data_IF_958236933453
#
_entry.id   IF_958236933453
#
_cell.length_a   1.000
_cell.length_b   1.000
_cell.length_c   1.000
_cell.angle_alpha   90.00
_cell.angle_beta   90.00
_cell.angle_gamma   90.00
#
_symmetry.space_group_name_H-M   'P 1'
#
loop_
_entity.id
_entity.type
_entity.pdbx_description
1 polymer ?
#
# COMPACT_ATOMS: atom_id res chain seq x y z
N UNK A 1 -1.34 9.20 -6.71
CA UNK A 1 -1.17 8.74 -7.72
C UNK A 1 0.41 7.92 -7.98
N UNK A 2 0.91 8.07 -7.46
CA UNK A 2 2.50 6.98 -7.78
C UNK A 2 2.06 5.55 -6.73
N UNK A 3 1.69 5.79 -5.49
CA UNK A 3 1.47 4.77 -5.60
C UNK A 3 0.75 3.79 -5.50
N UNK A 4 -0.03 4.13 -6.27
CA UNK A 4 -1.06 3.05 -6.68
C UNK A 4 -0.58 2.90 -8.37
N UNK A 5 0.00 3.65 -8.71
CA UNK A 5 1.00 3.22 -10.48
C UNK A 5 1.67 2.16 -9.72
N UNK A 6 2.64 2.31 -8.46
CA UNK A 6 3.37 0.80 -7.99
C UNK A 6 3.00 0.15 -7.78
N UNK A 7 1.87 0.12 -6.95
CA UNK A 7 0.90 -1.49 -6.77
C UNK A 7 0.17 -1.72 -8.28
N UNK A 8 0.35 -1.19 -9.17
CA UNK A 8 -0.54 -1.45 -10.56
C UNK A 8 0.55 -2.06 -11.57
N UNK A 9 1.98 -1.80 -11.33
CA UNK A 9 3.35 -1.95 -12.19
C UNK A 9 3.33 -3.17 -11.05
N UNK A 10 3.49 -3.42 -9.98
CA UNK A 10 3.82 -4.94 -9.27
C UNK A 10 2.84 -5.95 -9.53
N UNK A 11 1.95 -6.11 -9.96
CA UNK A 11 0.16 -6.22 -10.65
C UNK A 11 0.84 -6.93 -11.67
N UNK A 12 1.34 -6.43 -12.45
CA UNK A 12 1.76 -6.52 -13.99
C UNK A 12 3.11 -7.10 -14.36
N UNK A 13 3.84 -7.15 -13.15
CA UNK A 13 5.33 -7.70 -13.19
C UNK A 13 4.77 -9.38 -12.48
N UNK A 14 4.08 -9.74 -11.23
CA UNK A 14 3.50 -10.95 -10.94
C UNK A 14 2.95 -11.64 -12.24
N UNK A 15 2.68 -11.23 -13.48
CA UNK A 15 2.09 -11.96 -14.48
C UNK A 15 3.26 -12.95 -15.53
N UNK A 16 3.53 -14.01 -16.17
CA UNK A 16 4.75 -14.56 -16.49
C UNK A 16 4.83 -14.26 -17.76
N UNK A 17 3.79 -13.70 -18.54
CA UNK A 17 3.67 -12.92 -19.35
C UNK A 17 4.25 -11.98 -19.79
N UNK A 18 4.58 -11.13 -18.68
CA UNK A 18 5.00 -9.44 -19.27
C UNK A 18 6.82 -9.59 -18.64
N UNK A 19 7.74 -9.02 -19.74
CA UNK A 19 8.85 -8.86 -19.10
C UNK A 19 9.25 -7.45 -19.03
N UNK A 20 9.34 -7.33 -17.93
CA UNK A 20 9.10 -5.19 -17.83
C UNK A 20 10.15 -4.94 -16.14
N UNK A 21 11.23 -3.88 -16.19
CA UNK A 21 12.26 -3.55 -15.80
C UNK A 21 11.80 -3.65 -14.61
N UNK A 22 11.96 -4.47 -13.47
CA UNK A 22 11.63 -3.73 -12.11
C UNK A 22 12.03 -2.72 -11.66
N UNK A 23 13.55 -1.94 -12.42
CA UNK A 23 14.41 -0.77 -11.71
C UNK A 23 13.42 0.44 -11.63
N UNK A 24 12.61 0.29 -12.37
CA UNK A 24 11.12 0.99 -12.75
C UNK A 24 10.51 1.43 -11.10
N UNK A 25 9.93 0.18 -10.58
CA UNK A 25 9.23 0.05 -9.43
C UNK A 25 10.06 0.21 -8.06
N UNK A 26 11.33 0.00 -8.29
CA UNK A 26 12.17 0.13 -7.27
C UNK A 26 12.35 1.40 -6.90
N UNK A 27 12.28 2.45 -8.36
CA UNK A 27 12.96 3.51 -7.80
C UNK A 27 11.78 4.17 -7.43
N UNK A 28 10.47 4.17 -7.99
CA UNK A 28 9.26 4.85 -7.83
C UNK A 28 8.92 4.29 -6.06
N UNK A 29 9.10 3.32 -5.55
CA UNK A 29 9.38 3.26 -4.27
C UNK A 29 10.27 3.61 -3.48
N UNK A 30 11.61 3.47 -3.94
CA UNK A 30 12.14 4.48 -3.57
C UNK A 30 12.09 6.48 -3.00
N UNK A 31 11.58 6.59 -3.80
CA UNK A 31 11.04 8.22 -4.23
C UNK A 31 9.83 8.54 -2.97
N UNK A 32 9.06 7.43 -3.02
CA UNK A 32 7.39 7.49 -2.08
C UNK A 32 8.60 7.60 -0.37
N UNK A 33 9.48 6.62 -0.57
CA UNK A 33 9.71 6.78 0.73
C UNK A 33 10.26 8.27 1.47
N UNK A 34 11.50 8.65 0.32
CA UNK A 34 11.58 10.38 0.73
C UNK A 34 10.94 11.01 0.93
N UNK A 35 9.57 10.89 0.64
CA UNK A 35 8.44 12.06 0.63
C UNK A 35 8.05 11.93 2.24
N UNK A 36 8.32 10.85 3.52
CA UNK A 36 7.46 10.76 4.53
C UNK A 36 8.65 11.92 5.19
N UNK A 37 7.62 12.99 6.11
CA UNK A 37 7.68 13.47 7.00
C UNK A 37 8.18 13.23 8.03
N UNK A 38 8.84 13.56 9.34
CA UNK A 38 9.30 13.48 10.63
C UNK A 38 7.85 12.89 11.31
N UNK A 39 7.02 13.51 11.28
CA UNK A 39 5.93 12.41 12.00
C UNK A 39 5.08 11.07 11.35
N UNK A 40 6.13 10.46 10.54
CA UNK A 40 5.46 9.39 9.80
C UNK A 40 4.51 9.59 8.90
N UNK A 41 4.11 11.10 8.26
CA UNK A 41 3.11 10.72 7.43
C UNK A 41 3.79 11.16 6.02
N UNK A 42 3.02 10.46 4.92
CA UNK A 42 3.42 11.09 3.19
C UNK A 42 2.08 11.64 3.18
N UNK A 43 2.00 12.97 3.02
CA UNK A 43 1.24 14.51 2.23
C UNK A 43 -0.09 13.79 3.87
N UNK A 44 -0.68 13.19 3.48
CA UNK A 44 -1.60 13.49 4.27
C UNK A 44 -2.42 11.60 4.97
N UNK A 45 -3.31 11.03 5.93
CA UNK A 45 -3.55 9.98 5.98
C UNK A 45 -3.65 9.09 4.63
N UNK A 46 -4.78 9.42 4.38
CA UNK A 46 -5.32 8.55 2.87
C UNK A 46 -3.67 8.28 1.88
N UNK A 47 -2.63 9.42 1.37
CA UNK A 47 -1.63 9.01 0.82
C UNK A 47 -0.98 8.84 1.53
N UNK A 48 -0.68 8.58 3.18
CA UNK A 48 0.13 7.28 3.79
C UNK A 48 -0.25 6.10 3.90
N UNK A 49 -1.34 5.70 4.30
CA UNK A 49 -1.94 4.06 3.71
C UNK A 49 -1.77 4.15 2.38
N UNK A 50 -1.65 4.43 1.06
CA UNK A 50 -1.47 3.97 0.17
C UNK A 50 -0.31 4.02 0.14
N UNK A 51 1.14 4.51 0.17
CA UNK A 51 2.08 4.31 0.17
C UNK A 51 2.72 3.68 1.23
N UNK A 52 2.38 3.02 2.16
CA UNK A 52 2.61 1.82 2.85
C UNK A 52 2.12 0.52 2.32
N UNK A 53 0.50 1.05 2.18
CA UNK A 53 0.45 -0.54 0.74
C UNK A 53 1.22 -0.56 -0.42
N UNK A 54 2.00 0.16 -1.11
CA UNK A 54 2.84 0.37 -1.79
C UNK A 54 4.58 -0.59 -1.36
N UNK A 55 4.50 0.24 -0.20
CA UNK A 55 5.84 -0.68 0.37
C UNK A 55 6.15 -1.54 1.06
N UNK A 56 4.75 -2.26 1.23
CA UNK A 56 4.53 -3.97 1.76
C UNK A 56 5.10 -4.84 0.13
N UNK A 57 5.23 -4.13 -0.89
CA UNK A 57 5.52 -4.94 -2.45
C UNK A 57 7.24 -5.46 -1.74
N UNK A 58 7.44 -6.81 -1.89
CA UNK A 58 9.23 -6.96 -1.66
C UNK A 58 9.09 -6.28 -0.37
N UNK A 59 8.93 -5.98 0.35
CA UNK A 59 9.03 -5.51 2.47
C UNK A 59 10.07 -4.20 1.73
N UNK A 60 9.65 -3.27 1.13
CA UNK A 60 10.31 -2.83 0.42
C UNK A 60 10.47 -1.52 1.63
N UNK A 61 9.39 -1.12 2.63
CA UNK A 61 9.49 -0.56 3.60
C UNK A 61 10.91 -1.00 4.52
N UNK A 62 11.33 -2.12 4.82
CA UNK A 62 12.58 -2.42 5.57
C UNK A 62 13.66 -1.46 5.73
N UNK A 63 13.59 -0.26 4.80
CA UNK A 63 15.01 0.79 4.94
C UNK A 63 14.49 1.82 4.28
N UNK A 64 14.81 3.43 5.31
CA UNK A 64 14.67 4.55 4.43
C UNK A 64 12.86 4.88 5.05
N UNK A 65 12.42 4.23 5.47
CA UNK A 65 11.16 4.05 5.83
C UNK A 65 10.95 4.08 7.15
N UNK A 66 9.91 5.09 8.24
CA UNK A 66 9.80 4.93 9.48
C UNK A 66 8.02 4.12 9.46
N UNK A 67 8.05 2.65 9.81
CA UNK A 67 6.54 2.39 8.88
C UNK A 67 5.85 2.42 10.85
N UNK A 68 6.48 2.34 12.02
CA UNK A 68 5.74 2.17 13.11
C UNK A 68 5.44 3.48 13.39
N UNK A 69 5.86 4.35 12.74
CA UNK A 69 5.51 6.20 12.67
C UNK A 69 4.66 6.38 11.47
N UNK A 70 4.63 5.58 11.15
CA UNK A 70 3.48 5.67 9.39
C UNK A 70 1.81 4.91 9.97
N UNK A 71 2.26 3.61 10.69
CA UNK A 71 1.15 3.11 11.38
C UNK A 71 0.39 3.39 12.70
N UNK A 72 1.19 4.57 13.37
CA UNK A 72 0.68 5.28 14.39
C UNK A 72 -0.14 6.51 14.07
N UNK A 73 0.14 6.99 12.96
CA UNK A 73 -0.39 7.91 11.80
C UNK A 73 -1.82 7.80 11.75
N UNK A 74 -1.64 6.32 10.55
CA UNK A 74 -2.77 5.74 10.41
C UNK A 74 -3.94 5.39 11.30
N UNK A 75 -3.43 4.93 12.55
CA UNK A 75 -4.49 4.70 13.58
C UNK A 75 -5.07 5.79 14.11
N UNK A 76 -4.48 6.48 14.43
CA UNK A 76 -4.68 8.06 14.95
C UNK A 76 -5.61 8.62 14.01
N UNK A 77 -5.44 8.47 12.26
CA UNK A 77 -6.77 9.10 11.49
C UNK A 77 -7.95 8.25 11.57
N UNK A 78 -8.07 6.57 12.31
CA UNK A 78 -9.44 5.98 12.04
C UNK A 78 -10.14 6.24 13.04
N UNK A 79 -9.57 6.45 14.20
CA UNK A 79 -10.18 6.82 15.63
C UNK A 79 -10.03 8.22 16.03
N UNK A 80 -9.66 8.92 15.43
CA UNK A 80 -9.81 10.44 15.87
C UNK A 80 -10.58 11.35 14.36
N UNK A 81 -10.80 10.85 13.09
CA UNK A 81 -11.23 11.18 12.32
C UNK A 81 -11.63 9.92 11.28
N UNK A 82 -12.81 9.16 11.68
CA UNK A 82 -13.18 8.70 11.00
C UNK A 82 -14.05 9.29 9.97
N UNK A 83 -13.67 8.24 8.04
CA UNK A 83 -14.79 8.46 7.34
C UNK A 83 -14.90 7.22 6.61
N UNK A 84 -15.88 6.95 5.69
CA UNK A 84 -15.84 5.72 5.02
C UNK A 84 -14.63 5.58 3.92
N UNK A 85 -14.08 6.54 3.57
CA UNK A 85 -12.90 6.79 2.49
C UNK A 85 -11.48 6.62 3.61
N UNK A 86 -11.71 7.34 4.83
CA UNK A 86 -10.75 6.98 5.34
C UNK A 86 -10.62 5.43 5.87
N UNK A 87 -11.30 4.99 6.36
CA UNK A 87 -11.21 3.57 6.26
C UNK A 87 -10.72 2.57 5.48
N UNK A 88 -11.49 2.87 3.88
CA UNK A 88 -11.19 1.88 2.94
C UNK A 88 -9.51 1.76 2.39
N UNK A 89 -9.21 3.17 2.91
CA UNK A 89 -7.65 3.06 2.33
C UNK A 89 -6.49 2.45 3.78
N UNK A 90 -7.31 2.63 4.74
CA UNK A 90 -6.22 2.34 6.25
C UNK A 90 -6.43 1.06 6.69
N UNK A 91 -7.67 0.36 6.70
CA UNK A 91 -7.96 -1.13 7.11
C UNK A 91 -6.82 -1.81 6.52
N UNK A 92 -6.83 -1.83 5.04
CA UNK A 92 -6.12 -3.33 4.37
C UNK A 92 -4.43 -3.01 5.50
N UNK A 93 -4.08 -1.22 5.56
CA UNK A 93 -2.38 -1.67 6.07
C UNK A 93 -2.51 -2.09 7.69
N UNK A 94 -3.61 -1.90 8.50
CA UNK A 94 -3.70 -1.80 9.78
C UNK A 94 -3.62 -3.79 9.62
N UNK A 95 -4.39 -4.44 8.64
CA UNK A 95 -4.48 -5.68 8.46
C UNK A 95 -3.07 -6.84 7.67
N UNK A 96 -2.09 -5.55 7.73
CA UNK A 96 -0.87 -6.29 6.87
C UNK A 96 -1.10 -6.47 5.38
N UNK A 97 -2.41 -6.16 4.82
CA UNK A 97 -3.12 -6.22 3.18
C UNK A 97 -2.47 -4.82 2.62
N UNK A 98 -2.58 -4.96 0.67
CA UNK A 98 -2.44 -3.95 0.03
C UNK A 98 -3.77 -4.71 -1.15
N UNK A 99 -4.11 -3.93 -1.99
CA UNK A 99 -4.70 -3.74 -3.03
C UNK A 99 -4.48 -5.17 -4.01
N UNK A 100 -3.57 -5.53 -4.05
CA UNK A 100 -2.33 -6.96 -4.73
C UNK A 100 -3.32 -7.82 -3.55
N UNK A 101 -3.58 -8.07 -2.31
CA UNK A 101 -4.36 -9.14 -1.83
C UNK A 101 -5.32 -9.21 -2.64
N UNK A 102 -6.09 -8.49 -3.42
CA UNK A 102 -7.88 -8.74 -4.03
C UNK A 102 -7.35 -10.07 -4.59
N UNK A 103 -8.13 -10.85 -4.46
CA UNK A 103 -8.41 -11.93 -5.84
C UNK A 103 -9.80 -12.80 -5.46
N UNK A 104 -10.06 -13.05 -6.79
CA UNK A 104 -11.39 -14.18 -6.48
C UNK A 104 -11.09 -14.94 -6.22
N UNK A 105 -10.45 -15.61 -6.00
CA UNK A 105 -9.76 -16.97 -5.33
C UNK A 105 -10.44 -16.88 -3.57
N UNK A 106 -10.67 -15.44 -3.21
CA UNK A 106 -11.64 -15.02 -1.35
C UNK A 106 -12.58 -15.77 -1.87
N UNK A 107 -13.16 -15.69 -2.52
CA UNK A 107 -14.89 -15.13 -2.46
C UNK A 107 -15.03 -16.92 -2.53
N UNK A 108 -16.14 -17.44 -1.70
CA UNK A 108 -16.77 -18.79 -1.65
C UNK A 108 -17.55 -18.66 -2.98
N UNK A 109 -17.50 -19.84 -3.62
CA UNK A 109 -18.66 -20.06 -4.81
C UNK A 109 -19.59 -20.47 -4.01
N UNK A 110 -20.96 -19.54 -5.24
CA UNK A 110 -22.00 -20.14 -4.75
C UNK A 110 -22.14 -21.57 -4.79
N UNK A 111 -23.12 -22.09 -3.62
CA UNK A 111 -23.46 -23.54 -3.81
C UNK A 111 -24.19 -23.64 -4.99
N UNK A 112 -23.89 -24.87 -5.99
CA UNK A 112 -24.30 -25.10 -6.91
C UNK A 112 -25.67 -25.39 -6.76
N UNK A 113 -27.12 -25.01 -6.98
CA UNK A 113 -28.32 -25.23 -7.38
C UNK A 113 -28.49 -26.23 -7.76
#
# INVERSE_FOLDING_TARGET
TQALASLALACLYSRPNLVTDERILKDMLQELKRRQFRNGTVDNARTTALVVQALLIHDSYKKDFDLDSALLTILDSVKNNFSLLNAYYTLPVLSNKSLLNVSSSHCKSAPET
#
